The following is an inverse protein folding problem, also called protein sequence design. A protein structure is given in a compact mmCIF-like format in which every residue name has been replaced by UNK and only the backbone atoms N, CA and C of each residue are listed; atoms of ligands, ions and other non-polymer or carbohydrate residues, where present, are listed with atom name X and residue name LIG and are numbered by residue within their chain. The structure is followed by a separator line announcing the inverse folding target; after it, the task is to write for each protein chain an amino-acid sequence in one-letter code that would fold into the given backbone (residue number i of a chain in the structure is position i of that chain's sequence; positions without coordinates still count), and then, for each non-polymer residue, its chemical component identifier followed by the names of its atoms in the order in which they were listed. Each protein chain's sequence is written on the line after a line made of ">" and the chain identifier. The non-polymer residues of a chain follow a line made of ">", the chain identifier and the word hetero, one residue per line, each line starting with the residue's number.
data_IF_354772330032
#
_entry.id   IF_354772330032
#
_cell.length_a   1.000
_cell.length_b   1.000
_cell.length_c   1.000
_cell.angle_alpha   90.00
_cell.angle_beta   90.00
_cell.angle_gamma   90.00
#
_symmetry.space_group_name_H-M   'P 1'
#
loop_
_entity.id
_entity.type
_entity.pdbx_description
1 polymer ?
#
# COMPACT_ATOMS: atom_id res chain seq x y z
N UNK A 1 -8.48 -24.42 26.27
CA UNK A 1 -9.36 -23.92 25.17
C UNK A 1 -8.31 -22.45 24.93
N UNK A 2 -7.76 -22.29 25.69
CA UNK A 2 -6.87 -21.17 24.50
C UNK A 2 -5.63 -21.18 23.82
N UNK A 3 -5.34 -22.76 24.02
CA UNK A 3 -4.37 -23.31 22.91
C UNK A 3 -4.78 -23.88 22.05
N UNK A 4 -6.13 -24.07 21.42
CA UNK A 4 -6.96 -24.81 20.97
C UNK A 4 -7.38 -23.70 19.56
N UNK A 5 -7.65 -22.66 20.83
CA UNK A 5 -7.80 -21.27 19.96
C UNK A 5 -6.81 -20.72 18.93
N UNK A 6 -5.61 -20.83 19.71
CA UNK A 6 -4.21 -20.42 19.48
C UNK A 6 -3.93 -21.08 18.18
N UNK A 7 -3.69 -22.49 18.21
CA UNK A 7 -3.63 -23.09 16.71
C UNK A 7 -4.67 -23.55 15.96
N UNK A 8 -5.81 -22.91 16.06
CA UNK A 8 -6.74 -22.98 15.04
C UNK A 8 -6.44 -21.33 14.04
N UNK A 9 -6.29 -20.95 14.93
CA UNK A 9 -5.82 -19.26 14.35
C UNK A 9 -4.54 -19.26 13.46
N UNK A 10 -3.43 -20.27 13.80
CA UNK A 10 -2.24 -20.03 13.37
C UNK A 10 -2.32 -21.36 11.95
N UNK A 11 -3.21 -22.34 12.17
CA UNK A 11 -3.66 -23.12 10.57
C UNK A 11 -4.59 -21.93 9.81
N UNK A 12 -4.94 -21.67 10.15
CA UNK A 12 -6.25 -20.34 9.27
C UNK A 12 -5.16 -19.49 8.78
N UNK A 13 -3.86 -18.85 9.44
CA UNK A 13 -2.99 -17.59 9.18
C UNK A 13 -2.06 -18.18 7.90
N UNK A 14 -1.85 -19.34 8.15
CA UNK A 14 -0.75 -20.13 7.09
C UNK A 14 -1.18 -20.15 5.81
N UNK A 15 -2.75 -21.36 5.86
CA UNK A 15 -3.47 -21.53 4.51
C UNK A 15 -3.67 -20.10 4.14
N UNK A 16 -4.11 -18.95 4.64
CA UNK A 16 -4.54 -18.15 4.43
C UNK A 16 -2.84 -17.36 3.29
N UNK A 17 -1.92 -17.16 3.70
CA UNK A 17 -0.98 -16.88 3.54
C UNK A 17 -0.31 -17.59 2.07
N UNK A 18 -0.42 -18.90 2.34
CA UNK A 18 0.21 -20.19 1.38
C UNK A 18 -0.91 -19.44 0.02
N UNK A 19 -2.17 -19.21 -0.03
CA UNK A 19 -2.96 -19.10 -0.97
C UNK A 19 -2.57 -17.55 -1.64
N UNK A 20 -2.44 -17.02 -0.64
CA UNK A 20 -1.97 -15.28 -1.67
C UNK A 20 -0.32 -15.67 -2.09
N UNK A 21 0.28 -16.60 -1.23
CA UNK A 21 1.70 -16.96 -2.34
C UNK A 21 1.30 -17.51 -3.37
N UNK A 22 0.69 -18.77 -3.33
CA UNK A 22 0.03 -18.77 -4.85
C UNK A 22 -0.59 -17.88 -5.80
N UNK A 23 -1.53 -16.83 -5.72
CA UNK A 23 -1.96 -15.72 -6.28
C UNK A 23 -0.79 -15.21 -7.40
N UNK A 24 0.33 -14.90 -6.28
CA UNK A 24 1.21 -14.27 -6.82
C UNK A 24 2.59 -15.00 -7.85
N UNK A 25 2.24 -16.10 -7.22
CA UNK A 25 3.24 -16.81 -8.36
C UNK A 25 2.50 -16.92 -9.59
N UNK A 26 1.74 -17.11 -9.18
CA UNK A 26 0.94 -17.48 -10.77
C UNK A 26 0.92 -16.36 -11.62
N UNK A 27 0.50 -14.89 -10.86
CA UNK A 27 0.59 -13.42 -11.87
C UNK A 27 2.21 -13.47 -12.03
N UNK A 28 3.10 -13.42 -11.67
CA UNK A 28 4.91 -13.10 -11.80
C UNK A 28 5.23 -14.71 -13.12
N UNK A 29 4.33 -15.36 -12.99
CA UNK A 29 5.03 -16.48 -13.31
C UNK A 29 3.76 -16.36 -15.20
N UNK A 30 2.67 -16.04 -15.17
CA UNK A 30 1.60 -15.50 -16.24
C UNK A 30 2.67 -14.17 -17.25
N UNK A 31 3.17 -13.23 -16.13
CA UNK A 31 3.64 -11.72 -16.23
C UNK A 31 4.87 -12.00 -17.35
N UNK A 32 5.77 -13.52 -16.57
CA UNK A 32 6.97 -13.44 -17.70
C UNK A 32 6.50 -14.24 -18.78
N UNK A 33 5.78 -15.05 -18.87
CA UNK A 33 4.89 -15.75 -20.07
C UNK A 33 4.56 -14.86 -21.36
N UNK A 34 4.23 -13.16 -20.99
CA UNK A 34 3.41 -12.10 -21.57
C UNK A 34 4.49 -11.11 -22.24
N UNK A 35 5.49 -11.25 -21.18
CA UNK A 35 6.13 -9.95 -21.32
C UNK A 35 7.53 -9.90 -21.58
N UNK A 36 8.47 -11.54 -21.47
CA UNK A 36 9.05 -12.34 -21.36
C UNK A 36 10.06 -11.74 -20.10
N UNK A 37 11.54 -12.95 -20.18
CA UNK A 37 12.52 -12.68 -18.84
C UNK A 37 12.90 -11.56 -18.46
N UNK A 38 13.57 -10.79 -19.82
CA UNK A 38 13.92 -9.32 -19.35
C UNK A 38 13.03 -8.38 -18.31
N UNK A 39 11.49 -8.59 -18.45
CA UNK A 39 10.76 -7.61 -17.61
C UNK A 39 10.09 -8.82 -16.31
N UNK A 40 10.70 -9.62 -16.17
CA UNK A 40 9.99 -10.14 -15.22
C UNK A 40 10.02 -9.68 -13.96
N UNK A 41 11.25 -8.63 -13.55
CA UNK A 41 11.55 -8.00 -12.63
C UNK A 41 10.06 -6.81 -12.36
N UNK A 42 9.82 -6.57 -13.19
CA UNK A 42 8.63 -5.45 -13.25
C UNK A 42 7.38 -6.30 -12.49
N UNK A 43 6.82 -7.48 -12.80
CA UNK A 43 6.01 -8.56 -12.15
C UNK A 43 6.09 -8.62 -10.75
N UNK A 44 7.38 -8.86 -10.65
CA UNK A 44 7.59 -9.09 -8.75
C UNK A 44 7.84 -7.57 -8.24
N UNK A 45 8.14 -6.56 -8.78
CA UNK A 45 8.13 -5.33 -8.00
C UNK A 45 6.59 -4.63 -7.86
N UNK A 46 5.96 -5.44 -9.17
CA UNK A 46 4.75 -5.01 -9.11
C UNK A 46 3.70 -5.76 -8.09
N UNK A 47 4.06 -7.17 -8.20
CA UNK A 47 3.29 -7.95 -7.37
C UNK A 47 3.85 -7.14 -5.92
N UNK A 48 4.79 -6.57 -5.51
CA UNK A 48 4.99 -6.42 -3.61
C UNK A 48 4.17 -5.31 -3.82
N UNK A 49 4.36 -4.12 -4.52
CA UNK A 49 3.57 -2.99 -4.84
C UNK A 49 2.03 -3.16 -4.26
N UNK A 50 1.63 -4.18 -5.47
CA UNK A 50 0.02 -4.70 -4.81
C UNK A 50 -0.59 -4.95 -3.53
N UNK A 51 0.64 -5.79 -3.22
CA UNK A 51 0.20 -6.49 -1.66
C UNK A 51 0.26 -4.91 -0.63
N UNK A 52 1.66 -4.61 -0.58
CA UNK A 52 1.74 -3.33 0.13
C UNK A 52 0.63 -1.74 0.01
N UNK A 53 0.27 -1.71 -1.31
CA UNK A 53 -0.94 -0.55 -1.62
C UNK A 53 -2.23 -1.49 -1.32
N UNK A 54 -2.26 -2.77 -0.97
CA UNK A 54 -4.28 -3.30 -0.46
C UNK A 54 -4.04 -2.87 1.20
N UNK A 55 -2.84 -2.47 2.00
CA UNK A 55 -2.75 -2.15 3.33
C UNK A 55 -3.15 -0.71 3.26
N UNK A 56 -3.33 -0.05 2.54
CA UNK A 56 -3.64 1.35 2.34
C UNK A 56 -4.93 1.15 1.23
N UNK A 57 -6.23 2.61 1.81
CA UNK A 57 -7.54 3.06 0.90
C UNK A 57 -7.15 3.71 0.00
N UNK A 58 -6.53 3.62 -1.35
CA UNK A 58 -6.43 3.96 -2.18
C UNK A 58 -7.86 4.32 -3.49
N UNK A 59 -8.85 3.99 -2.56
CA UNK A 59 -10.23 3.50 -3.40
C UNK A 59 -11.06 5.03 -3.67
N UNK A 60 -10.65 5.60 -2.90
CA UNK A 60 -11.16 7.28 -2.70
C UNK A 60 -10.51 8.11 -4.26
N UNK A 61 -11.37 8.22 -4.99
CA UNK A 61 -10.70 8.67 -6.31
C UNK A 61 -10.19 7.30 -7.38
N UNK A 62 -10.33 6.59 -7.18
CA UNK A 62 -9.46 5.24 -8.11
C UNK A 62 -9.10 5.56 -9.44
N UNK A 63 -9.92 6.49 -10.32
CA UNK A 63 -9.07 6.58 -11.90
C UNK A 63 -8.22 7.87 -11.92
N UNK A 64 -8.22 8.44 -10.61
CA UNK A 64 -6.98 9.64 -10.37
C UNK A 64 -5.79 8.72 -10.40
N UNK A 65 -6.16 8.01 -9.21
CA UNK A 65 -4.97 7.04 -8.32
C UNK A 65 -4.11 6.01 -8.95
N UNK A 66 -5.35 5.59 -10.26
CA UNK A 66 -4.79 4.67 -11.22
C UNK A 66 -3.66 5.38 -12.64
N UNK A 67 -4.50 6.66 -13.01
CA UNK A 67 -3.43 7.48 -13.94
C UNK A 67 -2.16 7.67 -13.41
N UNK A 68 -2.50 8.11 -11.88
CA UNK A 68 -1.17 8.20 -11.34
C UNK A 68 -0.15 7.57 -11.07
N UNK A 69 -0.75 6.31 -10.82
CA UNK A 69 0.40 4.80 -10.40
C UNK A 69 0.95 4.40 -11.99
N UNK A 70 0.11 4.54 -13.34
CA UNK A 70 0.54 4.87 -14.76
C UNK A 70 1.75 5.55 -15.54
N UNK A 71 1.09 6.82 -14.60
CA UNK A 71 2.66 7.51 -15.08
C UNK A 71 3.79 7.75 -14.51
N UNK A 72 3.74 7.13 -12.65
CA UNK A 72 4.50 6.60 -12.22
C UNK A 72 5.30 5.76 -12.08
N UNK A 73 4.94 4.06 -12.77
CA UNK A 73 5.20 3.29 -13.31
C UNK A 73 6.14 3.59 -14.67
N UNK A 74 5.59 4.56 -15.70
CA UNK A 74 6.15 4.72 -17.22
C UNK A 74 7.31 5.88 -16.72
N UNK A 75 7.34 6.87 -15.77
CA UNK A 75 8.60 7.72 -15.68
C UNK A 75 9.71 6.69 -15.01
N UNK A 76 9.51 5.51 -14.08
CA UNK A 76 10.28 4.81 -13.33
C UNK A 76 11.08 3.98 -14.79
N UNK A 77 10.33 3.61 -15.85
CA UNK A 77 11.02 3.28 -16.77
C UNK A 77 11.57 3.73 -17.42
N UNK A 78 10.93 4.67 -17.89
CA UNK A 78 11.68 5.74 -18.81
C UNK A 78 13.17 6.48 -18.40
N UNK A 79 13.05 6.79 -16.88
CA UNK A 79 13.98 7.42 -16.28
C UNK A 79 14.87 6.03 -15.75
N UNK A 80 14.88 5.08 -15.85
CA UNK A 80 15.91 4.42 -15.85
C UNK A 80 16.67 3.58 -16.92
N UNK A 81 16.05 3.80 -18.05
CA UNK A 81 16.67 3.89 -19.70
C UNK A 81 17.44 5.01 -19.49
N UNK A 82 16.88 6.25 -19.47
CA UNK A 82 17.70 7.37 -19.75
C UNK A 82 19.24 7.17 -18.94
N UNK A 83 18.94 7.03 -17.50
CA UNK A 83 20.00 7.22 -16.57
C UNK A 83 21.23 5.80 -17.18
N UNK A 84 20.59 4.87 -17.77
CA UNK A 84 21.32 3.58 -18.45
C UNK A 84 22.10 4.01 -19.60
N UNK A 85 21.63 4.97 -20.37
CA UNK A 85 22.09 5.42 -21.33
C UNK A 85 23.06 6.49 -21.19
N UNK A 86 22.98 7.64 -20.07
CA UNK A 86 23.58 9.01 -20.10
C UNK A 86 24.00 8.95 -19.40
N UNK A 87 25.44 9.09 -18.69
CA UNK A 87 25.92 8.51 -17.21
C UNK A 87 25.76 10.33 -16.71
N UNK A 88 25.81 11.16 -17.25
CA UNK A 88 25.48 12.78 -16.83
C UNK A 88 24.39 13.22 -16.66
N UNK A 89 23.56 11.99 -16.85
CA UNK A 89 21.73 12.75 -16.90
C UNK A 89 21.66 11.75 -15.73
N UNK A 90 22.48 10.63 -15.49
CA UNK A 90 21.71 9.74 -14.57
C UNK A 90 21.85 10.46 -13.57
N UNK A 91 22.75 10.98 -13.23
CA UNK A 91 22.95 11.57 -11.25
C UNK A 91 21.34 12.63 -11.13
N UNK A 92 21.28 13.14 -12.02
CA UNK A 92 19.91 14.17 -11.97
C UNK A 92 18.78 13.28 -12.03
N UNK A 93 18.75 12.37 -13.21
CA UNK A 93 17.09 11.68 -13.17
C UNK A 93 16.94 10.80 -11.88
N UNK A 94 17.93 10.14 -11.71
CA UNK A 94 17.83 8.94 -10.01
C UNK A 94 17.68 9.92 -9.19
N UNK A 95 18.22 11.26 -9.13
CA UNK A 95 17.69 12.01 -7.89
C UNK A 95 16.15 12.66 -7.68
N UNK A 96 15.82 13.18 -9.28
CA UNK A 96 14.44 13.40 -9.39
C UNK A 96 13.56 12.32 -8.99
N UNK A 97 13.54 11.19 -9.74
CA UNK A 97 12.72 9.93 -9.92
C UNK A 97 12.60 9.32 -8.33
N UNK A 98 13.74 8.86 -7.64
CA UNK A 98 13.87 8.73 -6.03
C UNK A 98 13.02 9.77 -4.97
N UNK A 99 13.54 11.08 -5.37
CA UNK A 99 12.81 11.79 -4.74
C UNK A 99 11.10 11.83 -4.87
N UNK A 100 10.61 12.05 -6.10
CA UNK A 100 9.46 11.95 -6.06
C UNK A 100 8.75 11.07 -5.88
N UNK A 101 9.09 9.89 -6.04
CA UNK A 101 8.62 8.38 -4.79
C UNK A 101 8.63 8.72 -3.93
N UNK A 102 9.43 8.89 -2.92
CA UNK A 102 9.19 9.63 -1.77
C UNK A 102 8.88 10.64 -1.14
N UNK A 103 8.84 11.43 -2.18
CA UNK A 103 7.62 12.59 -2.05
C UNK A 103 6.10 12.25 -1.88
N UNK A 104 6.37 11.06 -2.44
CA UNK A 104 4.66 10.77 -2.70
C UNK A 104 3.98 9.63 -2.09
N UNK A 105 4.89 8.76 -1.48
CA UNK A 105 4.69 7.77 -0.26
C UNK A 105 5.44 7.78 0.65
N UNK A 106 6.61 8.26 1.00
CA UNK A 106 7.39 8.45 2.32
C UNK A 106 6.73 9.23 3.30
N UNK A 107 5.62 9.98 3.50
CA UNK A 107 5.28 10.01 4.46
C UNK A 107 3.75 8.67 4.95
N UNK A 108 3.53 7.98 4.44
CA UNK A 108 2.75 6.64 4.45
C UNK A 108 3.37 6.15 5.90
N UNK A 109 3.27 6.66 7.29
CA UNK A 109 3.77 6.00 8.34
C UNK A 109 3.86 4.04 8.30
N UNK A 110 2.77 4.00 7.85
CA UNK A 110 2.13 2.51 8.38
C UNK A 110 2.66 1.10 7.94
N UNK A 111 3.26 1.54 6.61
CA UNK A 111 4.03 0.72 5.56
C UNK A 111 4.97 1.83 4.46
N UNK A 112 6.33 1.08 4.45
CA UNK A 112 6.94 1.98 3.82
C UNK A 112 7.07 1.86 2.30
N UNK A 113 5.25 2.39 1.50
CA UNK A 113 4.86 1.82 0.92
C UNK A 113 5.97 2.39 -0.61
N UNK A 114 7.02 3.43 -0.50
CA UNK A 114 7.84 3.36 -1.32
C UNK A 114 8.64 2.76 -2.07
N UNK A 115 9.30 1.99 -0.93
CA UNK A 115 10.43 0.39 -0.91
C UNK A 115 9.94 -0.26 -2.72
N UNK A 116 8.95 -0.68 -2.81
CA UNK A 116 8.92 -1.44 -3.93
C UNK A 116 8.89 -0.96 -5.51
N UNK A 117 8.47 0.65 -5.37
CA UNK A 117 8.75 1.99 -6.73
C UNK A 117 10.51 1.81 -6.11
N UNK A 118 10.93 1.93 -5.30
CA UNK A 118 12.45 2.47 -5.66
C UNK A 118 13.33 1.75 -5.76
N UNK A 119 13.11 -0.09 -5.09
CA UNK A 119 13.41 -1.16 -5.91
C UNK A 119 13.48 -1.43 -7.45
N UNK A 120 11.86 -1.41 -7.63
CA UNK A 120 11.67 -1.20 -9.14
C UNK A 120 12.54 -0.33 -10.12
N UNK A 121 12.94 0.69 -9.63
CA UNK A 121 14.05 1.79 -10.41
C UNK A 121 15.07 1.46 -10.44
N UNK A 122 15.99 1.05 -8.50
CA UNK A 122 17.14 0.40 -8.87
C UNK A 122 17.54 -0.93 -9.71
N UNK A 123 16.54 -1.76 -9.97
CA UNK A 123 16.86 -2.83 -10.78
C UNK A 123 16.50 -2.34 -11.86
N UNK A 124 16.00 -1.69 -12.42
CA UNK A 124 15.84 -1.55 -13.70
C UNK A 124 16.89 -1.00 -14.30
N UNK A 125 17.22 0.42 -13.72
CA UNK A 125 18.62 1.32 -14.09
C UNK A 125 19.54 0.38 -14.59
N UNK A 126 20.02 -0.70 -13.51
CA UNK A 126 21.71 -1.38 -14.64
C UNK A 126 21.08 -2.38 -15.42
N UNK A 127 19.87 -2.83 -15.64
CA UNK A 127 19.37 -4.28 -16.56
C UNK A 127 18.98 -3.10 -17.99
N UNK A 128 20.50 -2.93 -18.64
CA UNK A 128 19.85 -2.10 -20.17
C UNK A 128 19.26 -3.16 -21.04
N UNK A 129 18.34 -2.75 -21.51
CA UNK A 129 17.47 -3.55 -22.84
C UNK A 129 17.92 -2.34 -24.23
N UNK A 130 17.89 -3.49 -25.14
CA UNK A 130 17.78 -2.63 -26.46
C UNK A 130 16.81 -1.83 -26.56
N UNK A 131 17.06 -0.67 -27.14
CA UNK A 131 15.99 0.39 -27.97
C UNK A 131 14.70 -0.39 -28.70
N UNK A 132 14.61 -1.26 -28.99
CA UNK A 132 13.51 -2.52 -29.25
C UNK A 132 12.71 -3.20 -28.70
N UNK A 133 13.19 -2.95 -27.66
CA UNK A 133 12.62 -3.56 -26.22
C UNK A 133 12.17 -2.56 -25.60
N UNK A 134 12.47 -1.60 -25.38
CA UNK A 134 11.71 -0.35 -24.74
C UNK A 134 10.65 -0.25 -24.87
N UNK A 135 9.79 -0.58 -25.94
CA UNK A 135 8.12 -0.28 -26.04
C UNK A 135 7.59 -1.52 -25.25
N UNK A 136 8.12 -2.43 -25.42
CA UNK A 136 7.48 -3.66 -24.28
C UNK A 136 7.71 -4.06 -23.07
N UNK A 137 8.90 -2.93 -22.51
CA UNK A 137 9.21 -2.63 -21.26
C UNK A 137 7.87 -1.69 -21.50
N UNK A 138 8.17 -0.69 -21.43
CA UNK A 138 7.17 0.90 -21.24
C UNK A 138 4.93 -0.14 -21.12
N UNK A 139 5.12 -0.45 -22.15
CA UNK A 139 3.77 -1.33 -21.74
C UNK A 139 3.44 -2.03 -20.66
N UNK A 140 4.78 -2.94 -20.62
CA UNK A 140 4.39 -4.03 -19.42
C UNK A 140 4.50 -3.33 -17.93
N UNK A 141 5.25 -1.67 -17.69
CA UNK A 141 4.59 -1.28 -16.73
C UNK A 141 3.46 -0.34 -16.17
N UNK A 142 3.05 0.00 -17.88
CA UNK A 142 1.77 0.65 -17.72
C UNK A 142 0.34 -0.35 -17.70
N UNK A 143 0.83 -1.71 -17.76
CA UNK A 143 0.06 -2.85 -17.34
C UNK A 143 0.41 -3.26 -15.53
N UNK A 144 1.32 -3.06 -15.45
CA UNK A 144 1.22 -3.60 -13.67
C UNK A 144 0.53 -2.37 -13.12
N UNK A 145 0.89 -1.16 -14.00
CA UNK A 145 0.34 0.29 -12.92
C UNK A 145 -1.27 0.22 -13.31
N UNK A 146 -2.12 -0.67 -13.90
CA UNK A 146 -3.22 -0.81 -13.93
C UNK A 146 -3.47 -2.02 -12.64
N UNK A 147 -2.91 -2.94 -12.96
CA UNK A 147 -3.04 -4.43 -12.03
C UNK A 147 -2.98 -4.16 -10.63
N UNK A 148 -2.23 -3.01 -10.53
CA UNK A 148 -1.95 -2.74 -8.89
C UNK A 148 -3.11 -2.09 -7.73
N UNK A 149 -3.57 -1.50 -9.21
CA UNK A 149 -4.82 -0.47 -8.83
C UNK A 149 -6.16 -1.37 -8.89
N UNK A 150 -6.12 -2.53 -9.44
CA UNK A 150 -7.20 -3.39 -9.74
C UNK A 150 -8.12 -3.42 -8.73
N UNK A 151 -7.34 -4.49 -7.61
CA UNK A 151 -7.93 -4.93 -6.37
C UNK A 151 -8.48 -4.01 -5.37
N UNK A 152 -7.89 -2.40 -5.30
CA UNK A 152 -8.50 -1.64 -4.79
C UNK A 152 -9.84 -1.31 -5.21
N UNK A 153 -10.08 -1.24 -6.20
CA UNK A 153 -11.38 -1.22 -6.57
C UNK A 153 -12.70 -2.42 -5.86
N UNK A 154 -12.03 -3.51 -5.96
CA UNK A 154 -13.00 -4.43 -5.53
C UNK A 154 -13.23 -4.79 -4.30
N UNK A 155 -11.68 -4.82 -3.38
CA UNK A 155 -11.60 -5.14 -2.22
C UNK A 155 -11.33 -4.16 -1.15
N UNK A 156 -10.70 -2.93 -1.32
CA UNK A 156 -10.77 -1.65 -0.55
C UNK A 156 -12.02 -0.52 -0.83
N UNK A 157 -13.00 -0.91 -1.74
CA UNK A 157 -14.45 -0.16 -1.85
C UNK A 157 -14.77 -0.30 -0.45
N UNK A 158 -15.16 1.06 -0.46
CA UNK A 158 -15.49 0.99 1.67
C UNK A 158 -14.94 0.63 2.81
N UNK A 159 -13.45 0.57 2.93
CA UNK A 159 -12.81 -0.10 3.76
C UNK A 159 -12.51 0.77 4.73
N UNK A 160 -12.46 2.38 4.49
CA UNK A 160 -12.71 2.89 5.33
C UNK A 160 -13.99 3.30 6.12
N UNK A 161 -15.07 3.04 5.80
CA UNK A 161 -16.23 2.90 6.28
C UNK A 161 -16.62 1.91 7.18
N UNK A 162 -16.54 0.65 6.84
CA UNK A 162 -16.14 -0.52 7.27
C UNK A 162 -15.72 -0.17 8.37
N UNK A 163 -14.94 0.20 8.61
CA UNK A 163 -13.56 0.14 9.85
C UNK A 163 -13.93 1.30 11.00
N UNK A 164 -14.87 2.36 10.28
CA UNK A 164 -15.24 3.46 11.04
C UNK A 164 -16.54 3.02 11.79
N UNK A 165 -17.29 2.52 11.44
CA UNK A 165 -18.38 1.40 11.38
C UNK A 165 -18.20 1.20 12.30
N UNK A 166 -17.32 0.18 12.41
CA UNK A 166 -16.69 -1.08 13.42
C UNK A 166 -16.10 -0.30 15.01
N UNK A 167 -15.39 0.70 14.64
CA UNK A 167 -14.17 1.58 15.50
C UNK A 167 -15.33 2.37 16.75
N UNK A 168 -16.25 2.91 15.75
CA UNK A 168 -17.06 4.13 16.48
C UNK A 168 -18.09 3.80 17.53
N UNK A 169 -18.65 3.11 17.81
CA UNK A 169 -19.81 2.19 18.10
C UNK A 169 -18.44 1.98 19.76
N UNK A 170 -17.76 0.78 19.35
CA UNK A 170 -17.03 0.77 20.45
C UNK A 170 -16.40 1.80 21.49
N UNK A 171 -15.83 2.62 20.65
CA UNK A 171 -15.46 4.23 20.98
C UNK A 171 -16.68 5.02 21.95
N UNK A 172 -17.62 4.81 21.50
CA UNK A 172 -18.69 5.58 22.18
C UNK A 172 -19.02 4.68 23.82
N UNK A 173 -18.98 3.41 23.42
CA UNK A 173 -19.70 2.57 24.50
C UNK A 173 -18.15 2.36 25.71
N UNK A 174 -16.85 2.87 25.40
CA UNK A 174 -16.11 3.22 26.17
C UNK A 174 -16.22 3.92 26.97
N UNK A 175 -16.45 5.17 26.11
CA UNK A 175 -17.07 6.93 26.77
C UNK A 175 -18.58 6.87 27.60
N UNK A 176 -19.21 6.25 27.44
CA UNK A 176 -20.19 6.07 28.05
C UNK A 176 -19.78 5.34 29.62
N UNK A 177 -19.50 4.47 29.42
CA UNK A 177 -18.85 3.53 30.62
C UNK A 177 -17.87 4.72 31.42
N UNK A 178 -16.74 4.97 30.71
CA UNK A 178 -16.09 6.48 31.84
C UNK A 178 -17.34 7.09 32.25
N UNK A 179 -17.88 7.46 31.70
CA UNK A 179 -19.04 8.56 32.42
C UNK A 179 -19.78 8.11 33.24
N UNK A 180 -20.35 6.93 33.55
CA UNK A 180 -20.78 6.26 34.27
C UNK A 180 -20.03 5.57 35.64
N UNK A 181 -18.52 5.45 35.12
CA UNK A 181 -17.51 5.47 35.95
C UNK A 181 -17.58 6.78 37.03
N UNK A 182 -17.32 7.89 36.54
CA UNK A 182 -17.23 9.29 37.08
C UNK A 182 -18.72 9.39 37.79
N UNK A 183 -19.86 9.20 37.35
CA UNK A 183 -21.16 9.76 38.06
C UNK A 183 -21.49 8.82 39.13
N UNK A 184 -20.84 7.68 39.14
CA UNK A 184 -21.58 7.11 39.95
C UNK A 184 -20.09 6.97 41.63
N UNK A 185 -19.17 7.47 41.16
CA UNK A 185 -17.64 7.91 42.23
C UNK A 185 -17.44 6.81 42.08
N UNK A 186 -17.73 5.72 41.45
CA UNK A 186 -16.71 4.21 41.98
C UNK A 186 -14.82 4.65 41.03
N UNK A 187 -14.25 4.71 41.98
CA UNK A 187 -12.69 5.08 41.46
C UNK A 187 -12.31 3.42 41.68
N UNK A 188 -12.51 2.77 40.47
CA UNK A 188 -11.76 1.62 40.75
C UNK A 188 -10.20 1.37 39.94
N UNK A 189 -9.44 0.62 40.37
CA UNK A 189 -8.41 0.55 39.08
C UNK A 189 -8.30 0.37 37.64
N UNK A 190 -9.97 0.15 37.33
CA UNK A 190 -10.06 -0.07 35.72
C UNK A 190 -10.00 1.43 34.68
N UNK A 191 -9.99 2.70 35.43
CA UNK A 191 -9.97 3.56 34.53
C UNK A 191 -8.82 3.77 33.94
N UNK A 192 -7.45 3.60 34.24
CA UNK A 192 -6.32 3.37 33.59
C UNK A 192 -6.70 2.54 32.28
N UNK A 193 -6.89 1.80 32.45
CA UNK A 193 -6.83 0.75 31.53
C UNK A 193 -7.96 0.87 30.59
N UNK A 194 -9.60 1.47 30.37
CA UNK A 194 -10.60 2.37 29.80
C UNK A 194 -9.71 3.40 29.08
N UNK A 195 -8.78 4.13 30.20
CA UNK A 195 -8.38 5.44 29.16
C UNK A 195 -7.37 5.07 28.10
N UNK A 196 -6.30 4.16 28.50
CA UNK A 196 -5.61 3.41 27.64
C UNK A 196 -6.15 2.67 26.37
N UNK A 197 -7.48 2.23 26.43
CA UNK A 197 -8.24 1.66 25.28
C UNK A 197 -8.86 2.81 24.19
N UNK A 198 -9.27 3.73 25.45
CA UNK A 198 -10.30 5.24 24.55
C UNK A 198 -9.00 5.33 23.73
N UNK A 199 -7.98 6.35 24.61
CA UNK A 199 -6.41 6.67 23.96
C UNK A 199 -6.24 5.81 21.99
N UNK A 200 -6.28 4.72 22.47
CA UNK A 200 -5.68 3.70 21.47
C UNK A 200 -6.87 3.35 20.22
N UNK A 201 -8.33 4.01 20.72
CA UNK A 201 -9.24 3.64 19.48
C UNK A 201 -9.24 5.15 18.81
N UNK A 202 -9.33 5.92 19.55
CA UNK A 202 -9.05 7.65 19.41
C UNK A 202 -8.18 8.07 18.55
N UNK A 203 -6.65 7.11 18.82
CA UNK A 203 -5.61 7.37 17.73
C UNK A 203 -6.18 6.79 16.05
N UNK A 204 -6.62 5.45 16.43
CA UNK A 204 -6.72 4.77 15.12
C UNK A 204 -7.97 5.79 14.40
N UNK A 205 -9.27 6.47 15.20
CA UNK A 205 -9.88 7.45 14.06
C UNK A 205 -9.29 8.07 13.85
N UNK A 206 -8.51 9.01 14.37
CA UNK A 206 -7.96 10.24 13.52
C UNK A 206 -6.73 9.78 12.81
N UNK A 207 -5.97 8.30 12.95
CA UNK A 207 -5.45 8.16 11.47
C UNK A 207 -6.23 7.70 10.69
N UNK A 208 -7.72 7.21 10.63
CA UNK A 208 -8.43 7.31 9.94
C UNK A 208 -9.02 8.82 8.73
N UNK A 209 -9.07 9.10 10.05
CA UNK A 209 -9.61 10.89 9.08
C UNK A 209 -8.53 11.55 8.85
N UNK A 210 -7.07 11.58 9.38
CA UNK A 210 -6.11 12.35 8.62
C UNK A 210 -5.37 12.10 7.19
N UNK A 211 -5.53 10.58 6.93
CA UNK A 211 -5.38 9.85 6.06
C UNK A 211 -6.55 10.16 4.85
N UNK A 212 -7.64 9.99 5.11
CA UNK A 212 -8.87 11.09 4.41
C UNK A 212 -8.65 12.29 4.40
N UNK A 213 -8.05 13.13 5.15
CA UNK A 213 -8.24 14.31 5.18
C UNK A 213 -6.66 14.66 4.12
N UNK A 214 -6.16 14.01 4.15
CA UNK A 214 -4.93 14.32 3.17
C UNK A 214 -4.83 14.24 2.18
N UNK A 215 -5.47 12.41 1.72
CA UNK A 215 -5.78 12.57 0.37
C UNK A 215 -6.85 13.65 -0.25
N UNK A 216 -8.16 14.09 0.54
CA UNK A 216 -8.75 15.01 -0.25
C UNK A 216 -8.08 16.96 -0.46
N UNK A 217 -6.39 16.31 0.29
CA UNK A 217 -5.98 18.13 0.27
C UNK A 217 -5.50 18.12 -1.07
N UNK A 218 -4.29 16.84 -0.54
CA UNK A 218 -3.91 16.73 -2.41
C UNK A 218 -4.56 16.68 -3.63
N UNK A 219 -5.77 16.56 -3.71
CA UNK A 219 -6.66 16.37 -4.82
C UNK A 219 -7.09 17.78 -4.63
N UNK A 220 -7.67 18.87 -3.89
CA UNK A 220 -8.34 19.60 -4.46
C UNK A 220 -7.58 21.12 -4.64
N UNK A 221 -5.99 20.93 -4.87
CA UNK A 221 -5.15 21.73 -5.70
C UNK A 221 -4.66 21.64 -6.67
#
# INVERSE_FOLDING_TARGET
>A
KNLIKKEKLMKKLIITNTFVFIILMIFILSFQCIFSNDNVLIGVFGATALLMLLQTDLSFEPIKNTIMMIILFFAIGLGAYIASDHLFLAIPINFIIVFFIYYKFGYITKAPLFLPFIFLYLFLAPFQIIPQQLPLRLISLIVVGIMVMLPQFFINKNKIKKTTEKILPNYVDLLIKKIEIITNAEFEENIEEINKESTKLLDQLKTIIYDKKKNKFYISK
#
